data_IF_460413282314
#
_entry.id   IF_460413282314
#
_cell.length_a   1.000
_cell.length_b   1.000
_cell.length_c   1.000
_cell.angle_alpha   90.00
_cell.angle_beta   90.00
_cell.angle_gamma   90.00
#
_symmetry.space_group_name_H-M   'P 1'
#
loop_
_entity.id
_entity.type
_entity.pdbx_description
1 polymer ?
#
# COMPACT_ATOMS: atom_id res chain seq x y z
N UNK A 1 -0.69 -14.31 15.09
CA UNK A 1 -1.70 -14.46 16.13
C UNK A 1 -1.94 -13.01 16.63
N UNK A 2 -1.25 -12.23 16.07
CA UNK A 2 -1.35 -10.73 16.85
C UNK A 2 -2.50 -9.83 16.21
N UNK A 3 -2.18 -10.20 14.56
CA UNK A 3 -4.12 -9.42 14.16
C UNK A 3 -5.14 -9.68 14.99
N UNK A 4 -5.66 -11.13 15.23
CA UNK A 4 -6.51 -11.88 15.68
C UNK A 4 -6.57 -11.41 17.13
N UNK A 5 -5.82 -11.21 17.64
CA UNK A 5 -5.66 -10.64 19.48
C UNK A 5 -6.13 -9.25 19.40
N UNK A 6 -5.54 -8.49 18.23
CA UNK A 6 -6.20 -7.07 17.76
C UNK A 6 -7.69 -7.21 17.53
N UNK A 7 -8.26 -7.83 16.99
CA UNK A 7 -9.71 -7.78 16.47
C UNK A 7 -10.29 -8.39 17.53
N UNK A 8 -9.75 -8.89 17.95
CA UNK A 8 -10.92 -9.40 19.28
C UNK A 8 -10.81 -8.45 20.97
N UNK A 9 -9.20 -7.84 20.91
CA UNK A 9 -9.21 -6.74 21.81
C UNK A 9 -10.17 -5.24 21.89
N UNK A 10 -10.44 -5.25 20.23
CA UNK A 10 -11.29 -4.12 19.93
C UNK A 10 -12.71 -4.55 20.22
N UNK A 11 -13.07 -6.03 19.65
CA UNK A 11 -14.75 -6.42 20.08
C UNK A 11 -14.84 -6.29 21.60
N UNK A 12 -14.24 -6.79 22.42
CA UNK A 12 -14.07 -6.72 24.02
C UNK A 12 -14.09 -5.46 24.67
N UNK A 13 -13.30 -4.51 23.95
CA UNK A 13 -13.54 -3.14 24.30
C UNK A 13 -15.32 -2.40 24.07
N UNK A 14 -15.42 -3.06 23.19
CA UNK A 14 -16.85 -2.32 22.52
C UNK A 14 -17.88 -2.75 23.25
N UNK A 15 -17.74 -3.96 23.45
CA UNK A 15 -18.54 -4.90 24.39
C UNK A 15 -18.89 -3.93 25.87
N UNK A 16 -17.52 -3.79 26.22
CA UNK A 16 -17.54 -2.94 27.75
C UNK A 16 -17.89 -1.65 27.71
N UNK A 17 -17.60 -1.23 26.42
CA UNK A 17 -17.69 0.13 26.37
C UNK A 17 -19.56 -0.09 26.44
N UNK A 18 -20.47 -0.55 25.66
CA UNK A 18 -21.75 -0.68 25.81
C UNK A 18 -22.34 -1.09 27.18
N UNK A 19 -21.66 -1.74 28.36
CA UNK A 19 -22.04 -2.15 29.49
C UNK A 19 -21.84 -1.00 30.20
N UNK A 20 -20.52 -0.14 30.32
CA UNK A 20 -20.35 1.00 31.12
C UNK A 20 -21.31 1.91 30.59
N UNK A 21 -22.17 2.05 29.08
CA UNK A 21 -23.09 3.12 29.00
C UNK A 21 -23.91 3.20 29.71
N UNK A 22 -24.83 1.16 29.69
CA UNK A 22 -25.86 0.79 30.08
C UNK A 22 -26.07 0.96 31.63
N UNK A 23 -24.63 0.97 32.48
CA UNK A 23 -24.51 0.94 33.51
C UNK A 23 -24.70 2.53 34.41
N UNK A 24 -24.18 3.72 33.50
CA UNK A 24 -23.54 5.06 33.41
C UNK A 24 -25.02 5.49 33.61
N UNK A 25 -25.99 5.31 32.60
CA UNK A 25 -27.43 5.75 33.04
C UNK A 25 -28.57 5.34 34.07
N UNK A 26 -27.79 4.74 34.92
CA UNK A 26 -28.84 4.16 35.70
C UNK A 26 -28.21 5.03 36.77
N UNK A 27 -26.94 5.85 37.32
CA UNK A 27 -26.96 6.95 37.89
C UNK A 27 -27.27 8.04 37.40
N UNK A 28 -28.51 8.72 36.79
CA UNK A 28 -28.74 9.37 36.11
C UNK A 28 -28.30 10.28 35.11
N UNK A 29 -29.17 10.74 33.82
CA UNK A 29 -28.64 11.55 32.39
C UNK A 29 -28.05 12.14 32.96
N UNK A 30 -27.64 13.19 33.97
CA UNK A 30 -26.06 14.00 34.03
C UNK A 30 -25.03 13.53 34.06
N UNK A 31 -25.18 11.95 34.15
CA UNK A 31 -23.86 11.55 34.52
C UNK A 31 -23.12 12.05 33.01
N UNK A 32 -22.07 12.11 33.07
CA UNK A 32 -21.27 12.52 31.25
C UNK A 32 -20.42 10.97 31.24
N UNK A 33 -20.26 10.59 31.95
CA UNK A 33 -19.50 9.07 31.50
C UNK A 33 -19.77 8.28 30.14
N UNK A 34 -21.84 8.01 30.64
CA UNK A 34 -22.22 6.95 29.16
C UNK A 34 -22.18 8.48 27.50
N UNK A 35 -22.01 9.59 28.47
CA UNK A 35 -21.71 10.39 27.15
C UNK A 35 -20.49 10.72 26.32
N UNK A 36 -19.56 10.80 27.15
CA UNK A 36 -17.79 10.61 26.83
C UNK A 36 -17.60 9.08 25.86
N UNK A 37 -18.05 8.25 26.62
CA UNK A 37 -18.67 6.65 25.92
C UNK A 37 -18.85 6.42 24.18
N UNK A 38 -20.04 6.92 23.87
CA UNK A 38 -20.45 7.43 23.10
C UNK A 38 -20.16 8.32 21.55
N UNK A 39 -19.49 9.30 22.27
CA UNK A 39 -18.68 9.90 21.75
C UNK A 39 -17.48 9.24 21.28
N UNK A 40 -16.60 8.78 22.09
CA UNK A 40 -15.49 7.75 21.79
C UNK A 40 -16.17 6.38 20.79
N UNK A 41 -17.03 5.95 20.67
CA UNK A 41 -17.66 4.99 19.94
C UNK A 41 -18.23 5.62 18.85
N UNK A 42 -18.64 6.47 18.34
CA UNK A 42 -19.02 7.58 17.38
C UNK A 42 -18.01 7.97 16.37
N UNK A 43 -16.30 8.24 17.24
CA UNK A 43 -15.23 8.54 16.51
C UNK A 43 -14.50 7.51 16.23
N UNK A 44 -14.85 6.08 16.92
CA UNK A 44 -14.25 5.09 16.48
C UNK A 44 -14.19 4.81 14.93
N UNK A 45 -15.68 5.13 14.32
CA UNK A 45 -15.44 4.59 12.71
C UNK A 45 -14.88 5.59 11.93
N UNK A 46 -14.94 6.68 12.09
CA UNK A 46 -14.34 8.28 11.31
C UNK A 46 -12.43 7.58 11.55
N UNK A 47 -11.91 7.71 12.85
CA UNK A 47 -10.55 7.34 13.06
C UNK A 47 -10.56 6.59 12.29
N UNK A 48 -10.85 5.15 11.90
CA UNK A 48 -10.74 4.11 11.29
C UNK A 48 -10.62 4.53 9.80
N UNK A 49 -11.66 4.77 9.38
CA UNK A 49 -11.84 5.46 7.78
C UNK A 49 -10.78 6.14 7.45
N UNK A 50 -9.82 7.27 8.28
CA UNK A 50 -8.82 8.07 7.93
C UNK A 50 -7.88 7.47 7.99
N UNK A 51 -7.65 6.40 9.04
CA UNK A 51 -6.66 5.66 8.76
C UNK A 51 -6.13 4.97 7.67
N UNK A 52 -7.27 3.95 7.24
CA UNK A 52 -7.68 3.19 6.17
C UNK A 52 -7.41 3.82 4.96
N UNK A 53 -8.33 5.39 5.13
CA UNK A 53 -7.58 5.90 3.13
C UNK A 53 -5.99 6.36 3.60
N UNK A 54 -5.56 6.37 4.45
CA UNK A 54 -3.89 6.60 4.03
C UNK A 54 -3.50 5.10 3.95
N UNK A 55 -3.91 3.82 3.84
CA UNK A 55 -3.18 2.70 3.50
C UNK A 55 -3.47 2.55 2.12
N UNK A 56 -4.70 2.32 1.69
CA UNK A 56 -4.60 1.90 -0.13
C UNK A 56 -4.17 3.52 -0.99
N UNK A 57 -3.71 2.98 -1.78
CA UNK A 57 -3.25 3.67 -3.14
C UNK A 57 -4.44 4.08 -4.42
N UNK A 58 -4.75 5.16 -4.55
CA UNK A 58 -5.05 5.00 -5.55
C UNK A 58 -5.06 5.88 -6.79
N UNK A 59 -5.42 5.18 -7.86
CA UNK A 59 -4.76 6.07 -9.38
C UNK A 59 -5.40 7.74 -8.69
N UNK A 60 -4.00 8.46 -9.58
CA UNK A 60 -4.75 10.11 -9.70
C UNK A 60 -3.54 10.67 -10.96
N UNK A 61 -4.39 11.66 -11.48
CA UNK A 61 -3.41 11.87 -12.84
C UNK A 61 -2.01 11.80 -12.87
N UNK A 62 -1.62 12.87 -11.99
CA UNK A 62 -0.02 13.11 -12.06
C UNK A 62 0.87 11.66 -11.50
N UNK A 63 0.20 10.84 -11.70
CA UNK A 63 0.81 9.30 -11.80
C UNK A 63 1.07 8.87 -13.29
N UNK A 64 -0.02 9.36 -14.39
CA UNK A 64 0.11 9.70 -15.12
C UNK A 64 1.49 9.71 -16.22
N UNK A 65 2.15 8.92 -16.63
CA UNK A 65 3.63 9.52 -17.86
C UNK A 65 3.21 9.61 -19.28
N UNK A 66 1.56 9.34 -19.62
CA UNK A 66 0.98 10.10 -20.71
C UNK A 66 0.93 8.81 -22.07
N UNK A 67 1.32 7.63 -21.95
CA UNK A 67 1.71 6.57 -22.57
C UNK A 67 0.43 5.64 -21.78
N UNK A 68 -0.53 4.79 -22.37
CA UNK A 68 -1.66 4.24 -21.94
C UNK A 68 -0.95 2.79 -21.89
N UNK A 69 -0.14 2.23 -22.27
CA UNK A 69 0.63 0.96 -22.17
C UNK A 69 1.19 1.11 -20.36
N UNK A 70 1.87 1.80 -20.24
CA UNK A 70 2.56 2.13 -19.49
C UNK A 70 1.89 2.76 -17.99
N UNK A 71 0.96 3.71 -18.32
CA UNK A 71 0.06 4.10 -17.07
C UNK A 71 -1.11 2.66 -16.99
N UNK A 72 -1.09 1.87 -17.37
CA UNK A 72 -1.97 0.82 -17.73
C UNK A 72 -1.01 -0.50 -16.35
N UNK A 73 0.08 -0.24 -16.28
CA UNK A 73 1.00 -1.22 -15.70
C UNK A 73 1.15 -0.38 -14.54
N UNK A 74 1.03 0.77 -14.23
CA UNK A 74 1.23 1.88 -12.39
C UNK A 74 -0.10 1.65 -12.11
N UNK A 75 -1.33 1.46 -12.66
CA UNK A 75 -2.65 1.10 -12.27
C UNK A 75 -2.50 -0.11 -11.80
N UNK A 76 -2.20 -1.24 -12.68
CA UNK A 76 -2.15 -2.63 -12.02
C UNK A 76 -0.81 -2.72 -10.93
N UNK A 77 0.28 -1.87 -11.27
CA UNK A 77 0.84 -1.92 -9.92
C UNK A 77 0.89 -1.53 -8.72
N UNK A 78 -0.31 -0.38 -8.39
CA UNK A 78 -0.90 0.11 -7.87
C UNK A 78 -1.97 -0.95 -6.83
N UNK A 79 -2.61 -1.53 -7.71
CA UNK A 79 -3.98 -2.55 -7.41
C UNK A 79 -3.18 -3.82 -6.45
N UNK A 80 -1.89 -4.39 -7.33
CA UNK A 80 -0.93 -5.01 -6.46
C UNK A 80 -0.63 -4.65 -5.30
N UNK A 81 -0.27 -3.56 -5.10
CA UNK A 81 0.30 -3.00 -3.54
C UNK A 81 -1.12 -2.80 -2.99
N UNK A 82 -2.16 -2.70 -3.26
CA UNK A 82 -3.43 -2.51 -2.52
C UNK A 82 -3.68 -4.46 -1.77
N UNK A 83 -3.60 -5.20 -3.23
CA UNK A 83 -3.61 -6.11 -2.48
C UNK A 83 -2.87 -7.30 -1.40
N UNK A 84 -1.47 -6.37 -1.54
CA UNK A 84 -0.55 -7.03 -0.64
C UNK A 84 -0.98 -6.13 0.84
N UNK A 85 -1.54 -5.31 0.84
CA UNK A 85 -1.66 -4.11 1.72
C UNK A 85 -3.28 -4.92 2.37
N UNK A 86 -3.85 -5.55 2.00
CA UNK A 86 -4.98 -6.11 2.43
C UNK A 86 -4.69 -7.46 3.23
N UNK A 87 -3.41 -7.95 2.43
CA UNK A 87 -3.18 -9.18 3.29
C UNK A 87 -2.25 -8.95 4.33
N UNK A 88 -1.95 -7.73 4.40
CA UNK A 88 -0.65 -7.04 6.16
C UNK A 88 -1.53 -6.74 6.27
N UNK A 89 -3.14 -5.90 6.49
CA UNK A 89 -4.15 -5.72 7.32
C UNK A 89 -5.02 -6.55 7.64
N UNK A 90 -5.47 -7.51 6.94
CA UNK A 90 -6.68 -8.42 7.24
C UNK A 90 -6.53 -9.65 7.32
N UNK A 91 -6.75 -10.86 8.51
CA UNK A 91 -6.74 -11.97 8.55
C UNK A 91 -7.04 -12.74 6.87
N UNK A 92 -5.79 -12.80 6.07
CA UNK A 92 -6.03 -13.47 4.49
C UNK A 92 -5.39 -14.97 4.94
N UNK A 93 -4.44 -14.68 5.86
CA UNK A 93 -3.67 -16.26 5.80
C UNK A 93 -2.01 -15.68 4.92
N UNK A 94 -1.42 -16.51 5.57
CA UNK A 94 0.10 -17.13 4.85
C UNK A 94 0.32 -16.80 3.63
N UNK A 95 -0.56 -17.74 3.08
CA UNK A 95 -0.80 -18.36 1.18
C UNK A 95 -0.96 -17.05 0.57
N UNK A 96 -1.73 -16.50 1.09
CA UNK A 96 -2.10 -15.39 0.27
C UNK A 96 -1.45 -14.17 0.33
N UNK A 97 -0.70 -13.95 1.38
CA UNK A 97 0.22 -13.10 1.46
C UNK A 97 1.24 -13.24 0.88
N UNK A 98 2.01 -14.37 0.67
CA UNK A 98 2.54 -14.73 -0.10
C UNK A 98 3.08 -14.28 -1.67
N UNK A 99 1.13 -15.23 -2.18
CA UNK A 99 0.80 -14.80 -3.04
C UNK A 99 0.51 -13.62 -3.76
N UNK A 100 0.46 -13.14 -2.91
CA UNK A 100 0.26 -11.20 -3.41
C UNK A 100 1.27 -10.49 -3.39
N UNK A 101 2.52 -10.97 -2.48
CA UNK A 101 4.29 -10.27 -2.68
C UNK A 101 4.51 -11.22 -3.87
N UNK A 102 4.74 -11.69 -4.22
CA UNK A 102 5.40 -13.14 -5.76
C UNK A 102 4.45 -12.23 -6.84
N UNK A 103 3.43 -12.07 -6.74
CA UNK A 103 2.78 -11.37 -7.89
C UNK A 103 3.45 -9.46 -8.32
N UNK A 104 3.05 -9.29 -6.93
CA UNK A 104 3.66 -7.49 -6.97
C UNK A 104 5.52 -7.88 -7.73
N UNK A 105 6.07 -8.68 -7.18
CA UNK A 105 7.31 -8.72 -7.60
C UNK A 105 7.86 -9.08 -8.93
N UNK A 106 6.79 -9.93 -9.70
CA UNK A 106 7.02 -10.86 -10.87
C UNK A 106 6.32 -9.55 -11.42
N UNK A 107 5.37 -8.75 -11.10
CA UNK A 107 5.00 -8.11 -12.37
C UNK A 107 5.58 -6.55 -12.42
N UNK A 108 6.30 -6.33 -11.10
CA UNK A 108 7.44 -4.99 -11.41
C UNK A 108 8.27 -5.20 -12.32
N UNK A 109 8.91 -6.45 -11.88
CA UNK A 109 10.04 -6.70 -13.44
C UNK A 109 9.52 -6.62 -14.76
N UNK A 110 8.42 -6.99 -14.68
CA UNK A 110 8.21 -7.58 -16.58
C UNK A 110 7.88 -5.70 -16.56
N UNK A 111 7.16 -4.97 -15.81
CA UNK A 111 7.25 -3.30 -15.79
C UNK A 111 8.03 -2.74 -15.78
N UNK A 112 9.26 -2.49 -15.92
CA UNK A 112 10.65 -2.67 -15.63
C UNK A 112 11.22 -2.59 -16.84
N UNK A 113 11.12 -4.34 -17.52
CA UNK A 113 11.56 -4.65 -18.50
C UNK A 113 11.36 -3.80 -19.79
N UNK A 114 9.77 -4.07 -19.56
CA UNK A 114 8.65 -2.83 -20.61
C UNK A 114 9.45 -1.44 -20.89
N UNK A 115 9.59 -0.78 -19.57
CA UNK A 115 9.89 0.41 -19.71
C UNK A 115 11.02 0.68 -20.54
N UNK A 116 12.17 -0.32 -20.06
CA UNK A 116 14.08 0.25 -20.70
C UNK A 116 13.77 -0.31 -21.75
N UNK A 117 12.97 -1.45 -22.63
CA UNK A 117 13.25 -1.67 -23.84
C UNK A 117 12.50 -0.51 -24.80
N UNK A 118 11.54 0.44 -24.44
CA UNK A 118 10.64 1.64 -24.57
C UNK A 118 12.04 2.62 -24.72
N UNK A 119 12.68 2.53 -24.05
CA UNK A 119 14.12 3.89 -23.58
C UNK A 119 14.64 3.41 -24.66
N UNK A 120 15.29 2.31 -24.77
CA UNK A 120 16.17 2.11 -25.53
C UNK A 120 15.84 2.30 -26.77
N UNK A 121 14.27 1.33 -26.93
CA UNK A 121 14.15 1.59 -28.42
C UNK A 121 14.03 3.03 -29.40
N UNK A 122 14.13 4.06 -28.33
CA UNK A 122 13.96 4.98 -28.70
C UNK A 122 15.58 6.14 -28.62
N UNK A 123 16.43 5.77 -28.17
CA UNK A 123 17.38 6.08 -27.47
C UNK A 123 17.33 7.20 -26.34
N UNK A 124 16.79 7.24 -25.66
CA UNK A 124 16.65 7.89 -24.20
C UNK A 124 17.67 7.86 -23.61
N UNK A 125 18.30 9.32 -23.46
CA UNK A 125 19.89 9.25 -23.13
C UNK A 125 19.85 8.73 -21.64
N UNK A 126 18.81 8.82 -20.65
CA UNK A 126 19.08 8.74 -19.15
C UNK A 126 18.55 7.13 -18.60
N UNK A 127 18.32 6.82 -20.06
CA UNK A 127 18.06 4.85 -19.99
C UNK A 127 19.17 4.15 -18.69
N UNK A 128 20.67 4.48 -18.56
CA UNK A 128 21.27 3.59 -17.83
C UNK A 128 20.83 4.17 -16.25
N UNK A 129 21.37 5.33 -16.28
CA UNK A 129 21.40 5.93 -14.91
C UNK A 129 19.24 5.44 -14.30
N UNK A 130 18.15 5.39 -14.93
CA UNK A 130 17.03 4.86 -14.85
C UNK A 130 17.20 3.50 -14.48
N UNK A 131 17.64 2.54 -15.24
CA UNK A 131 17.70 1.17 -14.60
C UNK A 131 18.69 0.40 -13.76
N UNK A 132 19.62 1.60 -12.95
CA UNK A 132 20.24 1.62 -12.32
C UNK A 132 19.53 1.64 -10.81
N UNK A 133 18.17 2.27 -10.80
CA UNK A 133 17.46 3.15 -10.11
C UNK A 133 16.15 1.68 -9.47
N UNK A 134 15.96 0.67 -10.79
CA UNK A 134 15.55 -0.44 -10.80
C UNK A 134 15.96 -1.41 -10.52
N UNK A 135 17.68 -1.58 -10.60
CA UNK A 135 18.61 -2.54 -10.33
C UNK A 135 18.52 -2.55 -8.09
N UNK A 136 18.68 -1.12 -8.27
CA UNK A 136 18.46 -1.02 -6.71
C UNK A 136 17.21 -1.37 -5.82
N UNK A 137 16.34 -1.11 -6.33
CA UNK A 137 14.97 -1.45 -6.04
C UNK A 137 15.02 -3.01 -5.98
N UNK A 138 15.06 -3.77 -7.26
CA UNK A 138 14.70 -5.05 -6.93
C UNK A 138 16.04 -5.73 -6.24
N UNK A 139 17.03 -5.24 -5.68
CA UNK A 139 18.30 -5.63 -4.77
C UNK A 139 17.64 -5.22 -3.39
N UNK A 140 16.60 -4.43 -3.11
CA UNK A 140 15.94 -3.98 -2.14
C UNK A 140 14.90 -4.74 -1.17
N UNK A 141 14.27 -5.35 -2.61
CA UNK A 141 13.16 -5.97 -2.35
C UNK A 141 13.47 -7.78 -2.18
N UNK A 142 14.75 -7.89 -2.96
CA UNK A 142 15.36 -9.45 -2.66
C UNK A 142 15.98 -9.28 -0.86
N UNK A 143 16.37 -8.21 -0.60
CA UNK A 143 16.97 -8.48 0.92
C UNK A 143 15.85 -8.31 1.93
N UNK A 144 14.60 -7.71 1.44
CA UNK A 144 13.13 -7.57 2.29
C UNK A 144 12.83 -9.21 2.11
N UNK A 145 12.62 -10.17 0.94
CA UNK A 145 11.85 -11.26 1.03
C UNK A 145 12.97 -12.52 1.69
N UNK A 146 14.43 -12.33 1.50
CA UNK A 146 15.24 -13.20 2.71
C UNK A 146 14.91 -12.97 3.68
N UNK A 147 14.89 -11.39 4.32
CA UNK A 147 14.17 -11.24 5.86
C UNK A 147 12.50 -11.66 5.92
N UNK A 148 11.65 -11.70 5.35
CA UNK A 148 10.38 -12.03 4.98
C UNK A 148 10.37 -14.13 5.58
N UNK A 149 11.63 -14.88 5.07
CA UNK A 149 11.08 -15.89 4.79
C UNK A 149 11.94 -16.02 6.49
N UNK A 150 12.40 -15.15 6.87
CA UNK A 150 13.00 -15.91 8.29
C UNK A 150 12.18 -15.26 9.17
N UNK A 151 10.90 -14.13 8.99
CA UNK A 151 10.42 -13.67 10.44
C UNK A 151 9.29 -12.73 9.21
N UNK A 152 8.10 -13.01 8.85
CA UNK A 152 7.20 -12.95 7.74
C UNK A 152 6.53 -11.92 8.60
N UNK A 153 6.07 -11.99 9.89
CA UNK A 153 5.66 -10.84 11.41
C UNK A 153 5.99 -9.40 11.01
N UNK A 154 7.66 -9.75 11.03
CA UNK A 154 7.53 -8.54 11.25
C UNK A 154 8.63 -7.83 9.78
N UNK A 155 8.16 -8.64 9.10
CA UNK A 155 8.83 -7.85 7.83
C UNK A 155 7.98 -7.18 7.04
N UNK A 156 6.77 -7.77 7.02
CA UNK A 156 5.81 -7.79 5.41
C UNK A 156 5.32 -5.99 5.53
N UNK A 157 4.79 -5.70 6.79
CA UNK A 157 4.93 -4.03 6.72
C UNK A 157 5.44 -2.99 6.29
N UNK A 158 7.12 -3.48 6.74
CA UNK A 158 8.08 -2.46 5.95
C UNK A 158 8.40 -2.79 4.49
N UNK A 159 8.63 -3.83 4.08
CA UNK A 159 8.57 -4.32 2.80
C UNK A 159 7.30 -3.44 2.38
N UNK A 160 5.99 -4.02 2.43
CA UNK A 160 4.78 -2.90 1.82
C UNK A 160 4.79 -1.98 1.80
N UNK A 161 5.06 -0.95 2.71
CA UNK A 161 5.74 0.68 2.82
C UNK A 161 6.64 0.81 1.76
N UNK A 162 7.94 0.04 2.17
CA UNK A 162 9.13 0.56 0.96
C UNK A 162 8.34 0.31 -0.71
N UNK A 163 7.70 -1.11 -1.11
CA UNK A 163 7.19 -0.68 -2.27
C UNK A 163 6.18 0.15 -2.74
N UNK A 164 5.16 0.43 -1.71
CA UNK A 164 4.47 1.94 -1.87
C UNK A 164 5.24 3.00 -2.14
N UNK A 165 5.68 3.47 -1.01
CA UNK A 165 6.29 4.67 -1.12
C UNK A 165 7.02 5.24 -2.24
N UNK A 166 8.42 3.63 -2.61
CA UNK A 166 9.08 3.64 -3.88
C UNK A 166 8.60 4.10 -5.06
N UNK A 167 7.56 3.46 -5.81
CA UNK A 167 6.66 3.46 -6.65
C UNK A 167 6.14 4.54 -7.09
N UNK A 168 5.50 5.18 -5.67
CA UNK A 168 4.72 6.59 -6.11
C UNK A 168 5.54 7.65 -6.17
N UNK A 169 6.96 7.93 -5.61
CA UNK A 169 8.32 8.56 -5.65
C UNK A 169 8.82 8.19 -6.98
N UNK A 170 8.78 7.08 -7.63
CA UNK A 170 9.54 6.94 -8.77
C UNK A 170 8.67 7.46 -9.83
N UNK A 171 7.57 7.14 -10.12
CA UNK A 171 6.23 7.62 -10.87
C UNK A 171 6.41 8.97 -11.02
N UNK A 172 6.50 9.74 -10.23
CA UNK A 172 6.31 11.48 -10.01
C UNK A 172 7.90 11.99 -10.38
N UNK A 173 8.78 11.30 -10.10
CA UNK A 173 9.98 11.91 -10.18
C UNK A 173 10.98 11.49 -11.00
N UNK A 174 11.10 10.11 -11.50
CA UNK A 174 12.15 9.60 -12.54
C UNK A 174 10.84 9.63 -13.84
N UNK A 175 9.88 8.66 -13.77
CA UNK A 175 9.11 8.05 -15.18
C UNK A 175 8.36 9.43 -15.81
N UNK A 176 8.23 10.38 -15.04
CA UNK A 176 7.77 11.73 -15.82
C UNK A 176 9.01 12.40 -16.45
N UNK A 177 10.25 12.18 -16.36
CA UNK A 177 11.19 12.67 -16.99
C UNK A 177 11.23 12.25 -18.85
N UNK A 178 11.07 10.41 -18.66
CA UNK A 178 11.20 10.44 -20.35
C UNK A 178 9.74 10.19 -20.89
N UNK A 179 8.87 10.99 -20.22
CA UNK A 179 7.32 10.81 -20.84
C UNK A 179 7.27 12.17 -21.69
N UNK A 180 7.59 13.56 -21.66
CA UNK A 180 7.89 14.49 -23.24
C UNK A 180 8.70 13.95 -24.02
N UNK A 181 9.51 13.25 -24.08
CA UNK A 181 10.27 12.52 -25.13
C UNK A 181 9.75 11.29 -25.56
N UNK A 182 9.64 10.55 -24.44
CA UNK A 182 8.63 9.01 -25.55
C UNK A 182 7.64 9.20 -26.44
N UNK A 183 7.01 10.27 -26.08
CA UNK A 183 5.84 10.90 -26.89
C UNK A 183 5.45 11.66 -28.05
N UNK A 184 6.81 12.70 -27.59
CA UNK A 184 7.54 13.15 -28.81
C UNK A 184 8.00 12.44 -29.97
N UNK A 185 8.32 10.73 -30.07
CA UNK A 185 8.62 9.97 -30.51
C UNK A 185 7.30 9.19 -31.55
N UNK A 186 5.71 9.38 -30.90
CA UNK A 186 4.99 8.96 -31.09
C UNK A 186 4.32 8.19 -30.48
N UNK A 187 4.92 7.60 -28.99
CA UNK A 187 4.11 6.66 -27.76
C UNK A 187 3.39 6.93 -27.52
N UNK A 188 2.07 6.36 -27.36
CA UNK A 188 0.98 7.16 -26.70
C UNK A 188 0.19 6.18 -25.62
#
# INVERSE_FOLDING_TARGET
>A
MRKSLQTFGLSLFIILAFIVIGFGFTYGIGNPVPWIMIVLLLALPYAHQRLTEKRFVTWSDDLSVGIEAIDDDHKRLLGLINNLQNAVYYPTGEAFERQSLEELVAYTKYHFEREEALMEKHGYADLEPHKQQHEKMIAEVERYLQAYEKDPESTIEGLTRFLKDWLIKHIRGTDQQYSAYLRGKGER
#
